data_IF_389042848430
#
_entry.id   IF_389042848430
#
_cell.length_a   1.000
_cell.length_b   1.000
_cell.length_c   1.000
_cell.angle_alpha   90.00
_cell.angle_beta   90.00
_cell.angle_gamma   90.00
#
_symmetry.space_group_name_H-M   'P 1'
#
loop_
_entity.id
_entity.type
_entity.pdbx_description
1 polymer ?
#
# COMPACT_ATOMS: atom_id res chain seq x y z
N UNK A 1 -10.73 -7.25 -8.32
CA UNK A 1 -10.29 -6.76 -9.52
C UNK A 1 -8.71 -7.00 -9.48
N UNK A 2 -8.28 -8.25 -9.75
CA UNK A 2 -6.79 -8.18 -10.44
C UNK A 2 -5.95 -7.79 -11.58
N UNK A 3 -4.83 -8.03 -11.67
CA UNK A 3 -4.17 -7.67 -13.32
C UNK A 3 -4.85 -8.20 -14.50
N UNK A 4 -4.97 -9.84 -13.73
CA UNK A 4 -5.65 -10.44 -15.27
C UNK A 4 -6.99 -10.40 -15.47
N UNK A 5 -7.70 -10.18 -14.56
CA UNK A 5 -9.33 -9.48 -14.96
C UNK A 5 -9.13 -8.32 -15.73
N UNK A 6 -8.42 -7.23 -15.66
CA UNK A 6 -8.46 -6.18 -16.34
C UNK A 6 -7.74 -5.89 -17.43
N UNK A 7 -7.08 -7.03 -17.94
CA UNK A 7 -6.18 -7.12 -19.63
C UNK A 7 -7.33 -7.49 -20.27
N UNK A 8 -8.13 -8.55 -19.86
CA UNK A 8 -9.49 -8.59 -20.42
C UNK A 8 -10.45 -7.68 -21.27
N UNK A 9 -10.58 -6.89 -20.15
CA UNK A 9 -11.15 -5.59 -20.82
C UNK A 9 -10.20 -4.64 -21.06
N UNK A 10 -9.79 -4.63 -21.39
CA UNK A 10 -8.51 -3.67 -22.08
C UNK A 10 -8.58 -2.41 -21.28
N UNK A 11 -8.61 -2.68 -19.78
CA UNK A 11 -8.13 -1.66 -18.47
C UNK A 11 -7.09 -1.93 -17.74
N UNK A 12 -6.74 -0.89 -16.91
CA UNK A 12 -5.45 -1.29 -16.15
C UNK A 12 -5.73 -0.45 -15.40
N UNK A 13 -4.71 -1.14 -14.32
CA UNK A 13 -4.79 -0.32 -12.62
C UNK A 13 -3.78 0.90 -12.99
N UNK A 14 -4.00 2.28 -12.87
CA UNK A 14 -3.00 3.19 -12.51
C UNK A 14 -2.77 3.63 -11.48
N UNK A 15 -1.64 3.70 -10.79
CA UNK A 15 -1.23 4.33 -9.34
C UNK A 15 -1.38 6.14 -9.52
N UNK A 16 -2.56 6.74 -9.08
CA UNK A 16 -2.70 8.36 -9.05
C UNK A 16 -1.79 8.21 -8.08
N UNK A 17 -1.80 7.97 -6.73
CA UNK A 17 -1.43 9.23 -5.33
C UNK A 17 -0.70 7.91 -4.54
N UNK A 18 0.62 8.01 -4.00
CA UNK A 18 1.20 7.36 -2.79
C UNK A 18 0.88 8.62 -1.77
N UNK A 19 0.53 8.43 -0.62
CA UNK A 19 0.80 9.27 0.51
C UNK A 19 2.08 7.88 1.25
N UNK A 20 3.02 8.62 1.81
CA UNK A 20 3.91 8.08 2.73
C UNK A 20 4.96 8.71 3.97
N UNK A 21 4.75 8.32 4.95
CA UNK A 21 5.09 9.05 6.27
C UNK A 21 5.77 7.82 7.15
N UNK A 22 7.35 8.56 7.20
CA UNK A 22 8.27 8.13 7.68
C UNK A 22 7.97 8.37 9.35
N UNK A 23 7.62 7.34 9.62
CA UNK A 23 7.70 7.78 11.37
C UNK A 23 9.26 7.76 11.74
N UNK A 24 9.67 6.56 12.12
CA UNK A 24 11.09 6.60 12.00
C UNK A 24 11.92 4.97 10.31
N UNK A 25 12.70 5.84 10.37
CA UNK A 25 13.33 5.24 8.73
C UNK A 25 14.22 3.76 9.51
N UNK A 26 14.03 2.50 8.34
CA UNK A 26 14.17 0.99 9.15
C UNK A 26 16.28 1.33 9.01
N UNK A 27 16.58 0.50 10.15
CA UNK A 27 18.18 0.66 10.15
C UNK A 27 18.59 -0.36 9.08
N UNK A 28 19.87 -0.15 9.08
CA UNK A 28 20.09 -0.75 7.43
C UNK A 28 20.05 -2.42 8.06
N UNK A 29 19.81 -3.58 7.22
CA UNK A 29 18.96 -5.03 7.79
C UNK A 29 18.44 -5.25 8.83
N UNK A 30 17.69 -4.35 9.37
CA UNK A 30 16.92 -4.16 10.08
C UNK A 30 15.86 -5.21 9.69
N UNK A 31 15.35 -6.17 10.18
CA UNK A 31 14.22 -7.08 9.81
C UNK A 31 12.50 -6.22 9.92
N UNK A 32 11.77 -6.00 8.97
CA UNK A 32 10.70 -5.51 9.45
C UNK A 32 9.39 -6.02 8.74
N UNK A 33 8.64 -6.00 9.10
CA UNK A 33 7.40 -6.65 9.07
C UNK A 33 6.32 -5.48 8.24
N UNK A 34 5.54 -6.26 6.65
CA UNK A 34 4.97 -5.12 5.97
C UNK A 34 3.76 -5.56 5.98
N UNK A 35 2.40 -5.35 6.26
CA UNK A 35 1.01 -5.22 6.63
C UNK A 35 0.49 -4.69 4.84
N UNK A 36 -0.44 -5.39 4.40
CA UNK A 36 -1.12 -4.36 3.74
C UNK A 36 -2.77 -4.95 3.43
N UNK A 37 -3.45 -3.84 3.31
CA UNK A 37 -5.02 -4.00 3.34
C UNK A 37 -5.77 -3.00 2.25
N UNK A 38 -7.06 -3.55 2.00
CA UNK A 38 -7.87 -2.76 1.43
C UNK A 38 -8.68 -1.64 2.39
N UNK A 39 -8.22 -0.43 2.21
CA UNK A 39 -9.27 0.65 2.68
C UNK A 39 -10.95 1.24 2.13
N UNK A 40 -11.01 0.21 1.27
CA UNK A 40 -12.60 0.38 0.56
C UNK A 40 -12.16 1.24 -0.66
N UNK A 41 -13.82 1.75 -1.13
CA UNK A 41 -13.46 2.62 -2.43
C UNK A 41 -13.84 3.82 -2.11
N UNK A 42 -13.31 4.78 -2.35
CA UNK A 42 -13.68 6.66 -2.34
C UNK A 42 -14.21 6.37 -3.79
N UNK A 43 -15.15 7.35 -4.07
CA UNK A 43 -15.43 7.40 -5.35
C UNK A 43 -14.88 6.28 -5.91
N UNK A 44 -14.09 6.77 -7.31
CA UNK A 44 -13.42 6.02 -8.35
C UNK A 44 -12.45 5.91 -8.27
N UNK A 45 -11.75 6.34 -6.74
CA UNK A 45 -10.42 5.63 -6.16
C UNK A 45 -10.36 4.42 -5.46
N UNK A 46 -9.58 3.57 -6.19
CA UNK A 46 -9.52 2.14 -5.32
C UNK A 46 -8.55 2.29 -3.63
N UNK A 47 -8.65 2.45 -2.64
CA UNK A 47 -7.33 2.93 -1.46
C UNK A 47 -7.38 1.21 -1.31
N UNK A 48 -5.76 1.58 -0.55
CA UNK A 48 -4.44 0.22 -0.44
C UNK A 48 -3.65 0.93 0.66
N UNK A 49 -4.37 0.75 1.52
CA UNK A 49 -3.44 0.83 3.05
C UNK A 49 -2.06 0.09 2.86
N UNK A 50 -0.51 0.32 3.70
CA UNK A 50 0.20 -0.21 4.67
C UNK A 50 1.06 0.08 5.66
N UNK A 51 1.13 -1.10 6.34
CA UNK A 51 2.13 -0.83 7.27
C UNK A 51 3.39 -1.18 7.76
N UNK A 52 4.17 -1.05 7.73
CA UNK A 52 5.49 -1.39 8.29
C UNK A 52 6.32 -1.11 9.63
N UNK A 53 5.96 -2.32 10.35
CA UNK A 53 6.38 -2.40 11.73
C UNK A 53 7.48 -3.16 11.94
N UNK A 54 8.70 -2.81 12.96
CA UNK A 54 9.92 -3.65 13.54
C UNK A 54 8.75 -5.46 13.19
N UNK A 55 10.33 -6.08 13.86
CA UNK A 55 10.36 -7.34 13.56
C UNK A 55 9.34 -7.99 14.82
N UNK A 56 9.47 -7.41 15.67
CA UNK A 56 8.36 -7.93 17.12
C UNK A 56 7.40 -7.50 17.28
N UNK A 57 7.06 -6.21 15.39
CA UNK A 57 5.43 -5.85 15.80
C UNK A 57 4.78 -4.70 16.71
N UNK A 58 5.71 -3.92 17.49
CA UNK A 58 5.70 -3.38 18.46
C UNK A 58 5.69 -1.62 18.24
N UNK A 59 6.35 -1.69 16.94
CA UNK A 59 6.89 -0.11 16.63
C UNK A 59 6.53 0.05 15.25
N UNK A 60 5.41 1.51 15.29
CA UNK A 60 4.92 1.86 13.46
C UNK A 60 6.57 2.03 12.78
N UNK A 61 7.13 1.65 11.31
CA UNK A 61 8.11 2.60 11.04
C UNK A 61 7.65 3.40 9.76
N UNK A 62 7.04 3.01 9.23
CA UNK A 62 6.67 3.72 7.87
C UNK A 62 4.83 3.35 7.25
N UNK A 63 4.43 4.10 7.77
CA UNK A 63 2.97 4.44 7.45
C UNK A 63 2.49 4.59 5.88
N UNK A 64 1.76 3.91 5.11
CA UNK A 64 1.89 4.54 3.63
C UNK A 64 0.46 4.28 3.22
N UNK A 65 -0.42 5.10 2.28
CA UNK A 65 -1.38 4.99 1.69
C UNK A 65 -1.34 5.33 0.44
N UNK A 66 -2.28 4.45 -0.85
CA UNK A 66 -1.93 4.45 -2.40
C UNK A 66 -3.52 4.57 -2.65
N UNK A 67 -3.60 5.26 -3.95
CA UNK A 67 -5.09 5.33 -4.81
C UNK A 67 -5.15 5.09 -5.93
N UNK A 68 -5.55 4.29 -6.21
CA UNK A 68 -5.33 3.60 -7.96
C UNK A 68 -6.99 3.73 -8.31
N UNK A 69 -6.80 3.66 -9.97
CA UNK A 69 -7.68 4.37 -10.88
C UNK A 69 -8.05 2.87 -11.77
N UNK A 70 -9.62 2.67 -12.32
CA UNK A 70 -9.46 1.61 -13.66
C UNK A 70 -9.42 2.71 -14.32
#
# INVERSE_FOLDING_TARGET
FGYEQLIEKQTIWVLSRVAVRILRPPAWREPVVMETWHKGEDGIFWLRDFLIRNRDETEDLVQATSSWLI
#
